data_IF_415528873020
#
_entry.id   IF_415528873020
#
_cell.length_a   1.000
_cell.length_b   1.000
_cell.length_c   1.000
_cell.angle_alpha   90.00
_cell.angle_beta   90.00
_cell.angle_gamma   90.00
#
_symmetry.space_group_name_H-M   'P 1'
#
loop_
_entity.id
_entity.type
_entity.pdbx_description
1 polymer ?
#
# COMPACT_ATOMS: atom_id res chain seq x y z
N UNK A 1 -37.72 10.01 -19.84
CA UNK A 1 -36.60 8.91 -20.01
C UNK A 1 -35.18 9.27 -20.11
N UNK A 2 -34.32 9.84 -19.87
CA UNK A 2 -32.98 9.61 -20.25
C UNK A 2 -32.27 8.49 -20.23
N UNK A 3 -31.94 7.89 -21.72
CA UNK A 3 -30.58 7.27 -22.27
C UNK A 3 -29.64 7.08 -21.67
N UNK A 4 -29.43 6.26 -20.67
CA UNK A 4 -27.96 6.26 -20.11
C UNK A 4 -26.96 6.08 -21.30
N UNK A 5 -25.85 6.79 -21.47
CA UNK A 5 -24.94 6.78 -22.63
C UNK A 5 -23.90 5.61 -22.05
N UNK A 6 -23.93 4.61 -22.78
CA UNK A 6 -22.56 3.30 -21.97
C UNK A 6 -21.41 4.39 -22.45
N UNK A 7 -20.82 4.44 -21.65
CA UNK A 7 -19.64 5.16 -22.15
C UNK A 7 -18.54 4.27 -22.47
N UNK A 8 -17.62 4.55 -23.90
CA UNK A 8 -17.10 3.74 -23.89
C UNK A 8 -16.15 2.95 -23.05
N UNK A 9 -15.72 3.38 -22.26
CA UNK A 9 -14.77 3.60 -21.10
C UNK A 9 -15.31 2.19 -20.04
N UNK A 10 -16.60 2.75 -20.31
CA UNK A 10 -17.50 1.68 -19.32
C UNK A 10 -17.30 0.27 -19.60
N UNK A 11 -17.60 0.23 -21.29
CA UNK A 11 -17.48 -0.89 -21.91
C UNK A 11 -16.34 -1.92 -21.80
N UNK A 12 -15.09 -0.88 -22.10
CA UNK A 12 -13.94 -1.49 -21.76
C UNK A 12 -13.24 -1.92 -20.50
N UNK A 13 -13.81 -1.28 -19.69
CA UNK A 13 -13.54 -1.87 -18.17
C UNK A 13 -14.67 -3.21 -17.74
N UNK A 14 -15.68 -3.21 -18.69
CA UNK A 14 -16.50 -4.69 -18.36
C UNK A 14 -16.15 -5.74 -19.50
N UNK A 15 -15.17 -5.51 -20.34
CA UNK A 15 -14.63 -6.79 -21.47
C UNK A 15 -13.50 -6.88 -20.38
N UNK A 16 -12.57 -5.70 -19.63
CA UNK A 16 -11.24 -6.15 -18.92
C UNK A 16 -11.92 -7.25 -17.58
N UNK A 17 -12.83 -7.16 -17.19
CA UNK A 17 -13.40 -7.83 -16.01
C UNK A 17 -13.50 -9.39 -16.32
N UNK A 18 -14.27 -9.44 -17.87
CA UNK A 18 -14.56 -10.65 -18.35
C UNK A 18 -13.15 -11.43 -18.82
N UNK A 19 -12.09 -10.71 -18.73
CA UNK A 19 -10.97 -11.72 -19.58
C UNK A 19 -10.82 -12.57 -17.97
N UNK A 20 -9.57 -13.52 -18.59
CA UNK A 20 -9.23 -14.57 -17.65
C UNK A 20 -7.81 -14.08 -16.80
N UNK A 21 -7.53 -14.64 -15.65
CA UNK A 21 -6.53 -13.67 -14.95
C UNK A 21 -5.33 -14.20 -15.45
N UNK A 22 -4.86 -15.01 -16.66
CA UNK A 22 -3.96 -15.08 -17.24
C UNK A 22 -3.33 -13.61 -18.59
N UNK A 23 -5.15 -13.53 -19.29
CA UNK A 23 -4.76 -12.27 -19.32
C UNK A 23 -5.27 -10.69 -19.00
N UNK A 24 -5.82 -10.99 -17.72
CA UNK A 24 -5.97 -9.57 -17.27
C UNK A 24 -4.06 -9.06 -16.61
N UNK A 25 -3.27 -10.24 -16.59
CA UNK A 25 -1.97 -10.22 -16.05
C UNK A 25 -1.14 -9.38 -16.81
N UNK A 26 -1.08 -10.34 -18.71
CA UNK A 26 -0.39 -9.73 -19.45
C UNK A 26 -0.91 -8.36 -20.13
N UNK A 27 -2.06 -7.43 -20.07
CA UNK A 27 -2.31 -6.45 -19.97
C UNK A 27 -1.96 -5.60 -18.88
N UNK A 28 -2.07 -6.01 -17.65
CA UNK A 28 -1.18 -5.34 -16.31
C UNK A 28 0.10 -4.92 -17.16
N UNK A 29 1.03 -6.44 -17.09
CA UNK A 29 2.54 -5.96 -17.76
C UNK A 29 2.47 -5.27 -18.70
N UNK A 30 2.18 -5.60 -19.88
CA UNK A 30 1.98 -4.62 -21.05
C UNK A 30 1.61 -3.47 -21.05
N UNK A 31 0.75 -2.80 -20.26
CA UNK A 31 0.22 -1.47 -19.70
C UNK A 31 1.14 -1.14 -18.97
N UNK A 32 1.86 -1.21 -17.92
CA UNK A 32 2.96 -0.89 -16.63
C UNK A 32 3.87 -0.99 -18.17
N UNK A 33 4.67 -1.58 -19.07
CA UNK A 33 5.56 -1.95 -19.82
C UNK A 33 5.81 -0.49 -21.34
N UNK A 34 4.38 -0.09 -21.35
CA UNK A 34 4.29 0.77 -22.54
C UNK A 34 4.72 2.20 -21.84
N UNK A 35 3.95 1.95 -20.57
CA UNK A 35 3.65 3.31 -19.78
C UNK A 35 4.75 3.51 -19.31
N UNK A 36 5.91 2.73 -18.82
CA UNK A 36 7.62 3.25 -18.81
C UNK A 36 8.32 3.52 -20.25
N UNK A 37 8.21 2.89 -21.60
CA UNK A 37 8.47 3.21 -22.47
C UNK A 37 8.15 4.51 -22.80
N UNK A 38 6.42 4.44 -22.33
CA UNK A 38 6.19 6.31 -22.80
C UNK A 38 6.53 7.51 -21.82
N UNK A 39 7.18 7.39 -20.63
CA UNK A 39 7.73 7.62 -19.65
C UNK A 39 8.99 8.33 -20.26
N UNK A 40 10.04 7.46 -20.81
CA UNK A 40 11.05 7.59 -21.12
C UNK A 40 11.18 8.16 -21.95
N UNK A 41 10.37 8.26 -23.04
CA UNK A 41 10.43 9.20 -23.83
C UNK A 41 9.88 10.10 -24.17
N UNK A 42 8.68 11.00 -22.85
CA UNK A 42 7.85 11.87 -22.86
C UNK A 42 8.67 12.98 -21.85
N UNK A 43 9.38 12.22 -20.99
CA UNK A 43 10.45 12.86 -19.77
C UNK A 43 11.79 13.26 -20.30
N UNK A 44 12.29 14.05 -20.28
CA UNK A 44 13.27 14.64 -20.10
C UNK A 44 14.21 14.97 -18.50
N UNK A 45 13.07 15.71 -17.87
CA UNK A 45 13.30 15.85 -16.34
C UNK A 45 12.72 14.65 -15.09
N UNK A 46 13.57 13.98 -14.35
CA UNK A 46 13.15 13.17 -14.16
C UNK A 46 12.86 13.36 -12.55
N UNK A 47 13.07 14.26 -11.70
CA UNK A 47 12.88 15.15 -10.69
C UNK A 47 11.39 15.35 -10.24
N UNK A 48 10.91 15.49 -11.44
CA UNK A 48 9.16 15.70 -11.45
C UNK A 48 9.02 14.62 -11.10
N UNK A 49 9.05 13.47 -11.43
CA UNK A 49 8.65 12.16 -10.62
C UNK A 49 8.98 11.91 -9.15
N UNK A 50 10.12 11.98 -8.81
CA UNK A 50 10.22 11.80 -7.49
C UNK A 50 9.48 13.09 -6.59
N UNK A 51 9.79 14.18 -6.87
CA UNK A 51 8.50 15.22 -6.26
C UNK A 51 7.00 15.05 -6.45
N UNK A 52 6.64 14.22 -7.39
CA UNK A 52 5.44 13.91 -7.25
C UNK A 52 5.25 12.82 -6.54
N UNK A 53 5.71 11.46 -6.68
CA UNK A 53 5.65 10.62 -5.40
C UNK A 53 6.17 11.37 -4.23
N UNK A 54 6.54 11.90 -3.85
CA UNK A 54 6.62 12.56 -2.69
C UNK A 54 5.48 12.98 -2.34
N UNK A 55 4.81 14.36 -3.17
CA UNK A 55 4.02 14.85 -2.85
C UNK A 55 2.99 14.15 -2.79
N UNK A 56 2.61 13.23 -3.36
CA UNK A 56 1.50 12.04 -3.27
C UNK A 56 1.14 10.95 -1.70
N UNK A 57 3.06 11.14 -1.39
CA UNK A 57 3.17 10.24 0.12
C UNK A 57 3.21 10.91 0.73
N UNK A 58 2.98 12.74 1.28
CA UNK A 58 2.57 13.63 2.13
C UNK A 58 1.28 14.01 2.03
N UNK A 59 0.67 13.90 0.94
CA UNK A 59 -0.59 14.06 0.92
C UNK A 59 -1.51 12.99 1.54
N UNK A 60 -0.86 11.79 1.37
CA UNK A 60 -1.58 10.47 1.68
C UNK A 60 -1.27 10.14 3.47
N UNK A 61 -0.27 10.96 3.84
CA UNK A 61 -0.27 10.84 5.12
C UNK A 61 -0.91 12.19 6.13
N UNK A 62 -1.10 13.44 5.36
CA UNK A 62 -1.99 14.18 5.72
C UNK A 62 -3.48 13.62 6.13
N UNK A 63 -3.88 13.21 4.83
CA UNK A 63 -5.45 12.52 4.80
C UNK A 63 -5.21 11.45 6.32
N UNK A 64 -4.52 11.18 6.30
CA UNK A 64 -4.46 9.75 7.72
C UNK A 64 -4.23 10.45 9.17
N UNK A 65 -3.35 12.04 8.88
CA UNK A 65 -3.52 12.48 10.08
C UNK A 65 -5.18 13.30 10.28
N UNK A 66 -5.21 13.68 9.31
CA UNK A 66 -6.58 14.61 9.30
C UNK A 66 -7.61 12.94 10.12
N UNK A 67 -7.63 12.02 9.60
CA UNK A 67 -8.53 10.98 9.81
C UNK A 67 -8.07 10.90 11.57
N UNK A 68 -7.14 10.29 11.81
CA UNK A 68 -6.80 10.48 13.28
C UNK A 68 -6.65 10.96 14.32
N UNK A 69 -6.74 12.87 13.97
CA UNK A 69 -7.36 13.47 14.57
C UNK A 69 -9.20 14.40 15.23
N UNK A 70 -9.36 13.87 13.56
CA UNK A 70 -10.84 14.47 13.76
C UNK A 70 -11.39 12.81 13.93
N UNK A 71 -11.78 12.32 13.08
CA UNK A 71 -12.95 10.71 13.60
C UNK A 71 -11.87 10.04 14.82
N UNK A 72 -10.69 10.42 15.30
CA UNK A 72 -10.22 9.83 16.35
C UNK A 72 -10.76 8.31 17.00
N UNK A 73 -10.38 7.88 15.28
CA UNK A 73 -9.81 6.32 15.15
C UNK A 73 -8.99 6.01 14.22
N UNK A 74 -8.34 4.84 14.99
CA UNK A 74 -7.56 4.16 14.09
C UNK A 74 -8.01 2.82 13.34
N UNK A 75 -9.66 2.36 13.25
CA UNK A 75 -9.94 1.50 12.83
C UNK A 75 -9.76 1.08 11.36
N UNK A 76 -9.44 0.35 11.17
CA UNK A 76 -9.15 -0.09 9.83
C UNK A 76 -7.50 0.24 9.37
N UNK A 77 -6.58 0.82 10.17
CA UNK A 77 -5.26 1.04 9.47
C UNK A 77 -4.19 0.20 10.32
N UNK A 78 -3.61 -0.49 9.80
CA UNK A 78 -2.46 -1.29 10.39
C UNK A 78 -1.15 -0.95 10.87
N UNK A 79 -1.06 -1.24 11.58
CA UNK A 79 -0.18 -0.78 13.03
C UNK A 79 1.33 -1.43 12.10
N UNK A 80 1.39 -2.39 12.18
CA UNK A 80 2.18 -3.59 11.19
C UNK A 80 2.67 -2.71 10.50
N UNK A 81 2.43 -1.85 9.26
CA UNK A 81 2.64 -1.25 7.99
C UNK A 81 3.52 0.00 8.47
N UNK A 82 2.67 0.76 9.32
CA UNK A 82 2.96 1.97 10.04
C UNK A 82 4.86 1.59 10.29
N UNK A 83 5.03 0.27 11.39
CA UNK A 83 6.14 0.15 11.70
C UNK A 83 7.18 -0.22 10.53
N UNK A 84 6.98 -0.64 9.82
CA UNK A 84 7.94 -1.19 8.61
C UNK A 84 7.92 0.12 7.56
N UNK A 85 7.28 1.20 7.60
CA UNK A 85 7.15 2.12 6.96
C UNK A 85 8.21 2.66 7.54
N UNK A 86 8.34 3.59 8.83
CA UNK A 86 9.29 3.92 9.75
C UNK A 86 10.53 3.29 9.46
N UNK A 87 10.53 2.01 9.85
CA UNK A 87 12.17 0.89 9.32
C UNK A 87 12.77 1.53 8.60
N UNK A 88 12.06 1.62 7.09
CA UNK A 88 12.48 1.80 5.77
C UNK A 88 12.59 3.16 5.40
N UNK A 89 11.82 4.49 6.16
CA UNK A 89 12.45 5.49 6.15
C UNK A 89 13.57 5.51 7.02
N UNK A 90 13.92 4.89 8.46
CA UNK A 90 14.75 5.24 9.09
C UNK A 90 16.11 5.16 8.51
N UNK A 91 16.20 3.96 8.17
CA UNK A 91 17.62 3.22 7.11
C UNK A 91 17.32 4.59 5.79
N UNK A 92 16.44 4.77 5.05
CA UNK A 92 16.61 5.65 3.76
C UNK A 92 17.23 7.16 3.99
N UNK A 93 16.50 7.88 5.60
CA UNK A 93 17.52 8.73 5.93
C UNK A 93 18.44 8.84 6.47
N UNK A 94 19.09 7.67 7.00
CA UNK A 94 20.15 7.62 7.70
C UNK A 94 21.41 7.33 5.84
N UNK A 95 20.79 6.38 4.64
CA UNK A 95 21.48 6.09 3.56
C UNK A 95 21.61 7.73 2.85
N UNK A 96 20.48 8.80 2.90
CA UNK A 96 20.09 10.07 2.20
C UNK A 96 22.01 10.84 3.11
N UNK A 97 21.79 10.99 4.43
CA UNK A 97 22.66 11.77 4.91
C UNK A 97 24.31 11.20 4.70
N UNK A 98 24.74 9.61 4.58
CA UNK A 98 25.97 9.78 3.80
C UNK A 98 26.20 9.63 2.08
N UNK A 99 25.23 9.60 1.89
CA UNK A 99 25.06 9.52 0.13
C UNK A 99 24.99 10.80 -0.43
N UNK A 100 23.80 11.61 0.32
CA UNK A 100 23.16 12.86 -1.19
C UNK A 100 23.00 14.07 -0.43
N UNK A 101 23.27 14.22 0.67
CA UNK A 101 22.48 15.30 1.94
C UNK A 101 21.82 16.36 1.08
N UNK A 102 21.22 16.12 1.03
CA UNK A 102 19.90 17.14 -0.59
C UNK A 102 18.69 17.54 0.36
N UNK A 103 17.73 17.85 -0.67
CA UNK A 103 16.38 18.38 -0.16
C UNK A 103 15.73 16.80 0.31
N UNK A 104 16.09 15.52 -0.17
CA UNK A 104 15.48 14.34 -0.59
C UNK A 104 15.53 14.37 1.58
N UNK A 105 16.46 14.44 2.00
CA UNK A 105 16.68 14.08 3.30
C UNK A 105 15.96 15.08 4.32
N UNK A 106 15.84 15.84 4.03
CA UNK A 106 14.35 16.51 4.60
C UNK A 106 13.36 16.59 4.35
N UNK A 107 12.96 15.60 3.18
CA UNK A 107 11.60 15.24 3.13
C UNK A 107 11.35 13.55 4.02
N UNK A 108 12.63 13.03 3.74
CA UNK A 108 12.56 11.69 4.39
C UNK A 108 12.42 11.88 5.84
N UNK A 109 12.93 12.75 6.53
CA UNK A 109 12.52 13.18 7.51
C UNK A 109 11.54 13.27 8.26
N UNK A 110 10.76 14.30 7.18
CA UNK A 110 9.49 15.27 7.50
C UNK A 110 8.31 14.15 7.39
N UNK A 111 9.15 13.12 6.35
CA UNK A 111 8.00 12.22 6.62
C UNK A 111 8.16 10.93 7.73
N UNK A 112 9.24 10.43 8.32
CA UNK A 112 9.92 9.54 9.34
C UNK A 112 9.31 10.13 10.89
N UNK A 113 9.00 11.85 10.80
CA UNK A 113 8.32 12.25 12.04
C UNK A 113 6.80 12.48 11.84
N UNK A 114 6.23 12.35 10.65
CA UNK A 114 4.53 12.12 10.15
C UNK A 114 4.31 10.49 10.81
N UNK A 115 5.20 9.69 10.51
CA UNK A 115 4.84 8.16 10.88
C UNK A 115 5.22 7.69 12.13
N UNK A 116 6.44 8.24 12.46
CA UNK A 116 6.28 7.90 13.88
C UNK A 116 4.94 9.04 14.72
N UNK A 117 4.55 9.84 14.56
CA UNK A 117 3.31 10.78 15.12
C UNK A 117 2.14 9.68 15.30
N UNK A 118 1.66 9.22 13.75
CA UNK A 118 0.57 8.00 13.75
C UNK A 118 1.24 6.80 14.41
N UNK A 119 2.35 6.80 14.87
CA UNK A 119 2.67 5.15 15.47
C UNK A 119 2.00 5.36 16.66
N UNK A 120 2.67 6.77 17.27
CA UNK A 120 2.63 7.34 18.92
C UNK A 120 0.83 7.48 18.88
N UNK A 121 0.03 7.90 17.57
CA UNK A 121 -1.20 7.75 18.10
C UNK A 121 -2.12 6.35 17.81
N UNK A 122 -1.54 5.59 17.50
CA UNK A 122 -2.10 4.19 17.72
C UNK A 122 -1.43 3.58 18.62
N UNK A 123 -0.34 3.55 19.41
CA UNK A 123 0.21 2.76 20.44
C UNK A 123 -0.43 3.58 21.28
N UNK A 124 -0.59 4.66 21.79
CA UNK A 124 -1.09 5.58 22.62
C UNK A 124 -2.19 5.65 23.05
N UNK A 125 -2.79 7.07 21.70
CA UNK A 125 -4.04 7.64 22.30
C UNK A 125 -5.18 7.11 21.42
N UNK A 126 -5.14 6.29 20.55
CA UNK A 126 -5.98 5.43 19.93
C UNK A 126 -6.25 4.16 20.05
N UNK A 127 -5.34 3.46 21.00
CA UNK A 127 -5.07 2.02 21.38
C UNK A 127 -6.29 1.30 21.36
N UNK A 128 -7.32 1.70 21.57
CA UNK A 128 -8.91 1.18 21.89
C UNK A 128 -9.26 0.48 20.56
N UNK A 129 -9.37 1.79 19.48
CA UNK A 129 -9.74 1.54 18.35
C UNK A 129 -8.97 0.65 17.62
N UNK A 130 -8.05 0.31 17.68
CA UNK A 130 -7.09 -0.85 17.04
C UNK A 130 -7.24 -2.19 17.20
N UNK A 131 -7.56 -2.99 16.12
CA UNK A 131 -8.59 -4.46 16.09
C UNK A 131 -7.19 -4.94 15.82
N UNK A 132 -6.49 -5.75 16.54
CA UNK A 132 -5.06 -6.62 16.93
C UNK A 132 -5.00 -7.69 16.34
N UNK A 133 -6.74 -8.57 16.42
CA UNK A 133 -6.86 -9.85 15.62
C UNK A 133 -7.19 -9.54 14.24
N UNK A 134 -7.54 -8.50 13.43
CA UNK A 134 -7.13 -7.93 12.22
C UNK A 134 -5.94 -7.93 11.65
N UNK A 135 -4.73 -7.36 12.64
CA UNK A 135 -3.12 -7.46 12.49
C UNK A 135 -2.53 -8.26 12.00
N UNK A 136 -2.33 -9.56 11.79
CA UNK A 136 -2.05 -11.00 12.42
C UNK A 136 -1.16 -11.27 11.67
N UNK A 137 -0.26 -10.68 10.19
CA UNK A 137 0.58 -10.71 9.94
C UNK A 137 2.22 -10.61 10.31
N UNK A 138 3.15 -11.49 10.91
CA UNK A 138 4.61 -10.94 11.22
C UNK A 138 5.18 -10.48 10.43
N UNK A 139 5.99 -9.17 10.80
CA UNK A 139 6.56 -8.48 10.76
C UNK A 139 8.11 -9.16 9.75
N UNK A 140 8.71 -10.26 10.51
CA UNK A 140 9.68 -10.62 9.93
C UNK A 140 9.58 -11.27 8.17
N UNK A 141 8.23 -11.62 8.02
CA UNK A 141 7.64 -11.90 6.66
C UNK A 141 8.55 -11.03 5.57
N UNK A 142 8.78 -9.84 5.92
CA UNK A 142 9.08 -8.52 5.12
C UNK A 142 10.27 -8.53 5.23
N UNK A 143 10.86 -8.23 6.73
CA UNK A 143 12.04 -7.89 6.96
C UNK A 143 12.96 -8.66 6.43
N UNK A 144 12.91 -10.09 6.73
CA UNK A 144 14.13 -10.80 6.51
C UNK A 144 14.26 -10.79 5.04
N UNK A 145 13.13 -11.43 4.48
CA UNK A 145 13.74 -11.68 2.88
C UNK A 145 13.66 -10.69 2.24
N UNK A 146 13.47 -9.39 2.37
CA UNK A 146 13.92 -7.79 2.09
C UNK A 146 15.73 -7.59 2.44
N UNK A 147 16.29 -8.24 3.71
CA UNK A 147 17.29 -8.03 3.71
C UNK A 147 18.75 -8.93 3.08
N UNK A 148 17.78 -10.29 3.02
CA UNK A 148 18.33 -11.40 1.92
C UNK A 148 18.59 -10.88 0.58
N UNK A 149 17.62 -10.49 0.43
CA UNK A 149 18.03 -9.47 -1.09
C UNK A 149 18.69 -8.79 -1.47
N UNK A 150 18.48 -7.47 -0.02
CA UNK A 150 19.61 -6.52 -0.28
C UNK A 150 21.48 -6.89 -0.08
N UNK A 151 21.47 -7.95 0.56
CA UNK A 151 22.68 -8.66 0.91
C UNK A 151 23.12 -9.13 -0.97
N UNK A 152 22.17 -9.95 -1.05
CA UNK A 152 22.49 -10.65 -2.56
C UNK A 152 22.35 -9.83 -3.93
N UNK A 153 21.67 -8.66 -3.86
CA UNK A 153 21.27 -7.71 -4.88
C UNK A 153 21.32 -6.67 -4.72
N UNK A 154 22.46 -5.83 -4.78
CA UNK A 154 22.56 -4.10 -4.32
C UNK A 154 23.08 -3.82 -5.78
N UNK A 155 22.99 -2.35 -5.86
CA UNK A 155 23.84 -1.72 -6.83
C UNK A 155 25.38 -1.79 -6.81
N UNK A 156 26.24 -1.58 -7.90
CA UNK A 156 27.47 -1.48 -7.47
C UNK A 156 27.82 0.26 -7.80
N UNK A 157 28.06 1.07 -6.64
CA UNK A 157 28.09 2.25 -6.77
C UNK A 157 29.48 2.53 -6.37
N UNK A 158 30.16 3.59 -5.69
CA UNK A 158 31.27 3.93 -5.00
C UNK A 158 31.26 3.94 -3.50
N UNK A 159 29.88 3.98 -3.32
CA UNK A 159 29.64 3.93 -1.71
C UNK A 159 30.23 2.90 -0.82
N UNK A 160 30.20 2.89 0.53
CA UNK A 160 30.56 1.99 0.68
C UNK A 160 29.57 0.69 0.32
N UNK A 161 30.43 -0.88 1.14
CA UNK A 161 29.26 -2.45 0.66
C UNK A 161 27.87 -1.81 1.85
N UNK A 162 28.30 -1.88 3.51
CA UNK A 162 27.35 -1.23 3.95
C UNK A 162 26.10 -0.59 3.76
N UNK A 163 26.27 1.02 3.09
CA UNK A 163 25.59 1.91 2.64
C UNK A 163 24.76 1.10 1.23
N UNK A 164 25.35 0.25 0.16
CA UNK A 164 24.47 -0.14 -0.37
C UNK A 164 23.57 -1.00 -0.09
N UNK A 165 23.89 -2.28 0.88
CA UNK A 165 22.87 -3.16 0.93
C UNK A 165 22.03 -2.69 1.73
N UNK A 166 22.31 -1.58 2.93
CA UNK A 166 20.96 -0.39 3.47
C UNK A 166 19.68 -0.03 2.33
N UNK A 167 20.76 0.23 1.32
CA UNK A 167 20.01 1.29 0.51
C UNK A 167 18.57 0.02 -0.39
N UNK A 168 19.81 -0.74 -0.64
CA UNK A 168 18.71 -2.12 -1.15
C UNK A 168 18.00 -2.44 -0.04
N UNK A 169 18.23 -2.71 1.35
CA UNK A 169 16.73 -2.95 1.80
C UNK A 169 16.18 -2.19 1.96
N UNK A 170 16.19 -0.69 2.02
CA UNK A 170 15.21 0.11 1.96
C UNK A 170 14.44 -0.01 1.12
N UNK A 171 14.84 0.27 -0.12
CA UNK A 171 14.05 -0.35 -1.54
C UNK A 171 12.90 -1.26 -1.41
N UNK A 172 13.69 -2.68 -1.01
CA UNK A 172 12.68 -3.87 -0.95
C UNK A 172 11.99 -3.93 0.16
N UNK A 173 12.31 -3.26 0.97
CA UNK A 173 11.25 -3.12 2.26
C UNK A 173 10.31 -2.63 1.63
N UNK A 174 10.62 -1.24 1.54
CA UNK A 174 9.44 -0.29 1.18
C UNK A 174 8.40 -0.82 -0.42
N UNK A 175 8.94 -1.76 -1.27
CA UNK A 175 8.16 -2.74 -2.10
C UNK A 175 6.94 -3.39 -1.18
N UNK A 176 7.35 -4.25 0.09
CA UNK A 176 6.50 -5.50 0.38
C UNK A 176 6.10 -4.41 1.61
N UNK A 177 6.08 -3.18 2.71
CA UNK A 177 5.28 -2.92 3.80
C UNK A 177 4.41 -2.88 3.88
N UNK A 178 3.49 -2.48 2.63
CA UNK A 178 1.81 -2.32 2.22
C UNK A 178 1.05 -3.70 2.45
N UNK A 179 1.93 -4.95 2.93
CA UNK A 179 1.05 -6.45 2.74
C UNK A 179 0.28 -6.52 4.45
N UNK A 180 0.57 -6.09 4.96
CA UNK A 180 0.15 -6.18 6.75
C UNK A 180 -1.56 -5.44 6.76
N UNK A 181 -1.40 -3.92 6.08
CA UNK A 181 -2.59 -3.43 5.44
C UNK A 181 -3.55 -4.18 4.94
N UNK A 182 -2.82 -4.55 3.49
CA UNK A 182 -3.93 -5.69 2.66
C UNK A 182 -4.33 -6.59 3.27
N UNK A 183 -3.99 -7.27 4.12
CA UNK A 183 -4.64 -8.50 5.10
C UNK A 183 -4.84 -7.96 5.95
N UNK A 184 -5.09 -6.88 6.59
CA UNK A 184 -5.89 -6.42 7.77
C UNK A 184 -7.27 -5.86 6.49
N UNK A 185 -7.34 -5.71 5.75
CA UNK A 185 -8.56 -5.31 5.12
C UNK A 185 -9.24 -6.64 4.37
N UNK A 186 -8.31 -7.43 4.38
CA UNK A 186 -8.91 -8.59 3.96
C UNK A 186 -9.74 -9.78 5.05
N UNK A 187 -9.21 -9.62 6.33
CA UNK A 187 -9.28 -10.23 7.14
C UNK A 187 -10.49 -9.39 7.84
N UNK A 188 -10.86 -8.20 7.85
CA UNK A 188 -12.40 -7.27 8.23
C UNK A 188 -12.83 -7.88 7.29
N UNK A 189 -12.97 -8.18 6.05
CA UNK A 189 -14.08 -8.61 5.04
C UNK A 189 -14.56 -9.93 5.25
N UNK A 190 -13.65 -10.38 5.33
CA UNK A 190 -14.32 -12.11 5.64
C UNK A 190 -15.17 -12.04 7.14
N UNK A 191 -14.70 -10.99 8.18
CA UNK A 191 -15.25 -11.27 9.68
C UNK A 191 -16.84 -10.96 8.99
N UNK A 192 -17.07 -9.42 8.22
CA UNK A 192 -17.84 -8.98 8.05
C UNK A 192 -18.98 -9.85 6.75
N UNK A 193 -18.55 -10.74 6.30
CA UNK A 193 -19.41 -11.70 5.08
C UNK A 193 -19.81 -13.20 6.24
N UNK A 194 -18.82 -13.34 6.88
CA UNK A 194 -19.41 -14.12 7.84
C UNK A 194 -20.28 -13.96 8.75
N UNK A 195 -20.57 -12.67 9.26
CA UNK A 195 -21.74 -11.98 10.49
C UNK A 195 -22.71 -11.99 9.42
N UNK A 196 -22.47 -11.68 8.10
CA UNK A 196 -23.71 -11.56 7.20
C UNK A 196 -24.67 -12.47 6.77
N UNK A 197 -23.46 -13.89 6.61
CA UNK A 197 -23.99 -15.23 7.27
C UNK A 197 -24.82 -16.19 7.78
N UNK A 198 -24.30 -15.98 8.41
CA UNK A 198 -25.06 -16.17 10.10
C UNK A 198 -26.31 -15.50 10.50
N UNK A 199 -26.98 -14.23 9.77
CA UNK A 199 -28.09 -13.79 10.37
C UNK A 199 -29.46 -14.62 9.24
N UNK A 200 -29.91 -15.03 10.05
CA UNK A 200 -31.01 -16.28 9.27
C UNK A 200 -32.32 -14.89 8.59
N UNK A 201 -32.85 -14.58 7.48
CA UNK A 201 -33.33 -13.38 6.87
C UNK A 201 -34.75 -13.81 8.10
N UNK A 202 -35.00 -14.43 8.76
CA UNK A 202 -36.31 -14.44 9.60
C UNK A 202 -36.22 -13.56 11.17
N UNK A 203 -34.99 -13.17 11.64
CA UNK A 203 -34.41 -12.96 12.82
C UNK A 203 -34.52 -11.07 12.36
N UNK A 204 -34.98 -10.68 10.70
CA UNK A 204 -34.75 -8.95 10.97
C UNK A 204 -36.20 -8.58 10.84
N UNK A 205 -37.30 -9.38 10.50
CA UNK A 205 -38.28 -8.84 11.06
C UNK A 205 -39.37 -8.80 12.45
N UNK A 206 -38.47 -9.80 13.38
CA UNK A 206 -38.77 -9.73 14.57
C UNK A 206 -37.99 -9.21 15.37
N UNK A 207 -37.17 -8.45 14.83
CA UNK A 207 -36.30 -7.43 15.90
C UNK A 207 -36.97 -6.19 16.06
N UNK A 208 -37.96 -5.81 15.44
CA UNK A 208 -38.44 -4.33 15.66
C UNK A 208 -39.40 -3.79 16.21
N UNK A 209 -39.21 -4.71 17.39
CA UNK A 209 -40.49 -4.30 18.49
C UNK A 209 -39.79 -4.56 19.91
N UNK A 210 -38.62 -4.88 20.27
CA UNK A 210 -37.96 -4.54 21.69
C UNK A 210 -36.65 -3.55 22.09
N UNK A 211 -36.66 -2.95 22.35
CA UNK A 211 -35.31 -1.87 22.90
C UNK A 211 -34.50 -1.21 21.64
N UNK A 212 -34.78 -0.11 21.43
CA UNK A 212 -34.10 0.51 20.39
C UNK A 212 -32.49 0.77 21.05
N UNK A 213 -31.76 0.42 22.30
CA UNK A 213 -30.65 0.74 22.98
C UNK A 213 -29.52 -0.48 22.69
N UNK A 214 -30.12 -1.53 22.44
CA UNK A 214 -29.21 -2.47 21.81
C UNK A 214 -29.09 -2.97 20.54
N UNK A 215 -30.10 -2.45 19.75
CA UNK A 215 -30.19 -2.56 17.97
C UNK A 215 -29.12 -1.70 18.14
N UNK A 216 -28.91 -0.28 18.48
CA UNK A 216 -27.88 0.43 17.97
C UNK A 216 -26.34 0.10 18.06
N UNK A 217 -26.06 -0.71 19.02
CA UNK A 217 -24.62 -1.60 19.62
C UNK A 217 -24.35 -2.43 18.22
N UNK A 218 -25.01 -2.75 17.85
CA UNK A 218 -25.06 -4.47 16.69
C UNK A 218 -24.75 -3.67 15.21
N UNK A 219 -25.70 -2.27 15.22
CA UNK A 219 -25.66 -2.14 13.91
C UNK A 219 -24.24 -0.79 13.30
N UNK A 220 -24.31 -0.17 14.84
CA UNK A 220 -22.82 1.17 14.61
C UNK A 220 -21.73 0.42 13.89
N UNK A 221 -21.18 -0.72 14.22
CA UNK A 221 -19.80 -0.85 13.76
C UNK A 221 -19.69 -1.00 12.52
N UNK A 222 -20.57 -1.34 11.63
CA UNK A 222 -21.03 -1.65 10.01
C UNK A 222 -21.18 -0.14 8.79
N UNK A 223 -21.77 0.96 9.90
CA UNK A 223 -22.04 2.09 9.29
C UNK A 223 -20.91 2.95 9.68
N UNK A 224 -20.03 2.72 10.77
CA UNK A 224 -18.87 3.50 11.10
C UNK A 224 -17.98 2.89 10.28
N UNK A 225 -17.92 1.51 9.79
CA UNK A 225 -16.80 0.72 9.59
C UNK A 225 -16.66 1.61 7.28
N UNK A 226 -17.92 1.68 6.94
CA UNK A 226 -18.10 2.37 5.68
C UNK A 226 -17.96 3.53 5.66
N UNK A 227 -18.16 4.66 6.86
CA UNK A 227 -17.66 5.75 6.68
C UNK A 227 -16.35 5.76 6.64
N UNK A 228 -15.24 5.01 7.43
CA UNK A 228 -13.71 4.88 8.09
C UNK A 228 -13.12 4.04 6.87
N UNK A 229 -13.87 3.26 6.18
CA UNK A 229 -13.04 2.72 5.09
C UNK A 229 -12.53 3.57 3.97
N UNK A 230 -13.54 4.66 3.40
CA UNK A 230 -13.19 5.30 2.35
C UNK A 230 -11.43 6.78 2.90
N UNK A 231 -11.56 6.77 3.77
CA UNK A 231 -10.51 7.59 3.86
C UNK A 231 -9.14 6.52 4.55
N UNK A 232 -9.08 5.70 4.71
CA UNK A 232 -7.88 4.99 4.99
C UNK A 232 -7.97 3.91 3.29
N UNK A 233 -8.75 3.73 2.61
CA UNK A 233 -8.41 3.51 1.00
C UNK A 233 -7.97 4.90 0.18
N UNK A 234 -8.50 5.70 0.28
CA UNK A 234 -7.73 6.89 -0.33
C UNK A 234 -6.03 7.35 0.41
N UNK A 235 -6.02 6.67 1.65
CA UNK A 235 -4.56 6.70 1.71
C UNK A 235 -4.06 5.63 1.51
N UNK A 236 -4.38 4.55 1.26
CA UNK A 236 -3.79 3.18 1.04
C UNK A 236 -3.37 3.16 -0.85
N UNK A 237 -4.20 4.15 -1.54
CA UNK A 237 -4.59 3.98 -2.76
C UNK A 237 -3.10 5.27 -2.95
N UNK A 238 -3.35 6.53 -2.04
CA UNK A 238 -2.35 7.38 -2.49
C UNK A 238 -0.58 6.53 -2.49
N UNK A 239 -0.23 5.94 -1.41
CA UNK A 239 0.99 4.78 -0.75
C UNK A 239 1.27 4.17 -2.03
N UNK A 240 -0.02 3.55 -2.84
CA UNK A 240 0.45 2.85 -4.08
C UNK A 240 1.01 3.45 -5.21
N UNK A 241 0.27 4.78 -5.28
CA UNK A 241 0.65 5.74 -6.22
C UNK A 241 2.09 6.47 -6.17
N UNK A 242 2.19 6.91 -4.74
CA UNK A 242 3.22 7.44 -4.37
C UNK A 242 4.74 6.19 -4.51
N UNK A 243 4.62 5.06 -4.31
CA UNK A 243 5.09 3.91 -3.91
C UNK A 243 5.39 3.50 -5.77
N UNK A 244 4.42 3.81 -6.59
CA UNK A 244 4.33 3.28 -8.19
C UNK A 244 5.38 4.34 -8.93
N UNK A 245 5.09 6.03 -8.66
CA UNK A 245 5.79 6.67 -9.37
C UNK A 245 7.64 6.81 -8.31
N UNK A 246 8.00 6.27 -7.48
CA UNK A 246 9.13 6.38 -6.90
C UNK A 246 10.14 5.45 -7.72
N UNK A 247 9.01 4.01 -7.92
CA UNK A 247 9.74 2.78 -8.55
C UNK A 247 10.22 3.12 -10.01
N UNK A 248 9.00 4.24 -10.93
CA UNK A 248 9.27 4.53 -12.28
C UNK A 248 10.63 5.62 -12.28
N UNK A 249 10.77 6.49 -11.24
CA UNK A 249 11.94 7.18 -11.03
C UNK A 249 12.60 6.53 -11.13
N UNK A 250 13.48 5.60 -9.79
CA UNK A 250 14.51 4.79 -10.19
C UNK A 250 15.00 3.73 -11.20
N UNK A 251 13.57 2.91 -11.65
CA UNK A 251 13.51 2.07 -13.43
C UNK A 251 14.39 3.11 -14.36
N UNK A 252 13.83 4.44 -14.55
CA UNK A 252 14.25 5.64 -15.35
C UNK A 252 15.64 5.97 -14.79
N UNK A 253 16.28 6.28 -13.87
CA UNK A 253 17.42 6.71 -13.27
C UNK A 253 18.43 5.52 -13.56
N UNK A 254 17.77 4.25 -13.69
CA UNK A 254 18.42 3.30 -13.87
C UNK A 254 19.01 2.52 -15.61
N UNK A 255 17.96 2.98 -15.80
CA UNK A 255 18.18 2.77 -17.83
C UNK A 255 18.78 4.12 -18.23
N UNK A 256 19.53 4.71 -17.58
CA UNK A 256 20.47 5.73 -18.08
C UNK A 256 22.03 5.55 -17.35
N UNK A 257 21.75 4.74 -17.02
CA UNK A 257 23.42 3.91 -15.91
C UNK A 257 23.91 2.64 -17.20
N UNK A 258 25.27 2.39 -17.42
CA UNK A 258 25.27 1.45 -18.66
C UNK A 258 25.10 0.14 -17.86
N UNK A 259 24.59 -0.38 -18.79
CA UNK A 259 23.83 -1.65 -18.31
C UNK A 259 24.77 -2.64 -18.00
N UNK A 260 24.40 -3.02 -16.60
CA UNK A 260 24.96 -4.89 -15.93
C UNK A 260 24.49 -4.77 -14.11
N UNK A 261 24.43 -3.94 -13.59
CA UNK A 261 23.77 -4.43 -12.08
C UNK A 261 23.17 -3.94 -11.84
N UNK A 262 22.38 -2.50 -11.71
CA UNK A 262 21.80 -1.69 -11.36
C UNK A 262 20.16 -2.21 -12.07
N UNK A 263 19.99 -3.15 -13.36
CA UNK A 263 19.12 -3.35 -13.94
C UNK A 263 18.08 -4.78 -12.98
N UNK A 264 19.10 -5.47 -12.82
CA UNK A 264 18.69 -6.44 -11.53
C UNK A 264 17.76 -6.28 -10.33
N UNK A 265 18.65 -5.32 -9.57
CA UNK A 265 17.60 -4.60 -8.68
C UNK A 265 16.64 -4.11 -8.52
N UNK A 266 16.55 -3.40 -10.01
CA UNK A 266 15.30 -2.46 -10.27
C UNK A 266 13.64 -3.89 -11.01
N UNK A 267 14.53 -4.22 -11.59
CA UNK A 267 13.98 -5.63 -11.67
C UNK A 267 12.92 -6.46 -10.63
N UNK A 268 14.09 -6.65 -10.04
CA UNK A 268 14.12 -7.04 -8.36
C UNK A 268 12.54 -6.46 -7.64
N UNK A 269 12.70 -5.48 -7.67
CA UNK A 269 11.83 -4.80 -6.78
C UNK A 269 10.57 -4.52 -7.69
N UNK A 270 10.22 -4.30 -8.76
CA UNK A 270 9.54 -4.46 -9.82
C UNK A 270 8.46 -5.26 -9.90
N UNK A 271 9.48 -6.52 -9.70
CA UNK A 271 8.50 -7.93 -9.30
C UNK A 271 8.48 -8.44 -7.78
N UNK A 272 8.97 -7.70 -7.40
CA UNK A 272 8.56 -8.14 -5.53
C UNK A 272 6.96 -7.29 -5.49
N UNK A 273 7.00 -6.05 -6.26
CA UNK A 273 5.56 -4.84 -5.86
C UNK A 273 4.51 -5.75 -6.59
N UNK A 274 4.86 -6.71 -8.04
CA UNK A 274 4.06 -7.09 -8.97
C UNK A 274 3.61 -8.04 -7.68
N UNK A 275 4.62 -9.25 -7.34
CA UNK A 275 4.68 -10.68 -6.75
C UNK A 275 3.52 -10.49 -5.65
N UNK A 276 3.84 -9.05 -5.01
CA UNK A 276 2.73 -8.32 -3.52
C UNK A 276 1.58 -7.92 -3.71
N UNK A 277 1.55 -7.38 -4.73
CA UNK A 277 -0.12 -7.35 -5.41
C UNK A 277 -0.38 -8.93 -6.05
N UNK A 278 0.31 -9.69 -6.67
CA UNK A 278 -0.42 -11.13 -7.21
C UNK A 278 -0.64 -11.94 -5.59
N UNK A 279 0.36 -12.07 -4.93
CA UNK A 279 0.18 -13.01 -3.68
C UNK A 279 -1.70 -12.28 -3.23
N UNK A 280 -1.81 -10.88 -3.24
CA UNK A 280 -3.18 -10.54 -2.57
C UNK A 280 -3.72 -11.35 -3.61
N UNK A 281 -4.11 -11.43 -4.78
CA UNK A 281 -4.86 -12.04 -5.55
C UNK A 281 -5.11 -13.24 -5.33
N UNK A 282 -4.23 -14.30 -5.05
CA UNK A 282 -4.03 -15.31 -5.35
C UNK A 282 -4.66 -16.03 -4.01
N UNK A 283 -4.62 -14.93 -2.61
CA UNK A 283 -5.28 -15.39 -1.38
C UNK A 283 -6.12 -14.96 -1.45
N UNK A 284 -7.33 -13.80 -2.34
CA UNK A 284 -7.85 -13.00 -2.72
C UNK A 284 -9.02 -14.76 -3.47
N UNK A 285 -8.42 -15.01 -4.34
CA UNK A 285 -8.87 -16.35 -4.68
C UNK A 285 -9.41 -17.22 -4.25
N UNK A 286 -7.91 -17.74 -3.52
CA UNK A 286 -8.32 -19.43 -2.28
C UNK A 286 -9.20 -19.05 -1.21
N UNK A 287 -9.84 -17.52 -1.01
CA UNK A 287 -11.00 -17.32 0.26
C UNK A 287 -12.50 -17.51 -0.71
N UNK A 288 -12.39 -17.11 -1.97
CA UNK A 288 -13.91 -17.59 -2.85
C UNK A 288 -13.90 -18.55 -3.02
N UNK A 289 -12.49 -19.79 -3.30
CA UNK A 289 -12.92 -21.02 -3.10
C UNK A 289 -12.91 -22.06 -2.14
N UNK A 290 -12.97 -21.02 -0.59
CA UNK A 290 -13.05 -22.07 0.84
C UNK A 290 -14.28 -21.78 1.39
N UNK A 291 -15.03 -20.88 0.32
CA UNK A 291 -16.79 -20.82 0.91
C UNK A 291 -17.59 -21.39 -0.19
#
# INVERSE_FOLDING_TARGET
>A
MGRRRSSPVNKMFAWVRSQSMKVKTFLAVTAVLCSLVALKLLIRDHNHFFVASEAIHAAGILVLIYKLTTQKTCSGLSLKTQELTALFLAVRLYCSFVMEGDIHTVLDFATLVSTAWVLYMIRFKLKSSYIAELDNLPLYYMVIPSAILAILIHPYTQHSTISKMMWAFCVYLESVSVLPQLRLIQNAKVNVVSQSSLLPAHSLSMSLTSNKNSFLLGQMPFFFWQMVEPFTAHYVFALGVARFLGCAHWILQVSRQELTHHALVSLVCVISRVISVRKVKYIMIRADVVQ
#
